data_IF_052773738159
#
_entry.id   IF_052773738159
#
_cell.length_a   1.000
_cell.length_b   1.000
_cell.length_c   1.000
_cell.angle_alpha   90.00
_cell.angle_beta   90.00
_cell.angle_gamma   90.00
#
_symmetry.space_group_name_H-M   'P 1'
#
loop_
_entity.id
_entity.type
_entity.pdbx_description
1 polymer ?
#
# COMPACT_ATOMS: atom_id res chain seq x y z
N UNK A 1 -3.53 -3.26 -24.07
CA UNK A 1 -1.93 -2.40 -24.06
C UNK A 1 -0.89 -3.86 -23.45
N UNK A 2 -0.38 -4.05 -23.66
CA UNK A 2 0.91 -5.11 -22.73
C UNK A 2 1.83 -4.75 -21.93
N UNK A 3 2.01 -3.44 -21.68
CA UNK A 3 2.49 -2.52 -20.73
C UNK A 3 2.73 -3.38 -19.45
N UNK A 4 4.05 -3.16 -18.56
CA UNK A 4 3.56 -3.74 -17.14
C UNK A 4 3.97 -2.46 -16.67
N UNK A 5 3.27 -2.05 -15.85
CA UNK A 5 3.59 -0.59 -14.41
C UNK A 5 4.31 -0.66 -13.35
N UNK A 6 4.60 -0.06 -12.21
CA UNK A 6 4.80 -0.08 -11.40
C UNK A 6 3.69 -0.43 -10.49
N UNK A 7 2.58 0.12 -10.75
CA UNK A 7 1.53 -0.19 -9.68
C UNK A 7 1.06 -1.64 -10.51
N UNK A 8 1.18 -2.20 -11.78
CA UNK A 8 1.04 -3.58 -11.91
C UNK A 8 1.31 -4.50 -10.94
N UNK A 9 2.70 -4.18 -10.86
CA UNK A 9 4.03 -4.96 -10.17
C UNK A 9 3.21 -5.43 -8.91
N UNK A 10 2.94 -4.07 -7.99
CA UNK A 10 2.27 -4.23 -6.71
C UNK A 10 0.78 -5.27 -6.38
N UNK A 11 0.33 -4.89 -7.80
CA UNK A 11 -0.93 -6.19 -8.06
C UNK A 11 -0.68 -7.40 -7.91
N UNK A 12 0.47 -7.81 -8.76
CA UNK A 12 0.70 -8.87 -9.09
C UNK A 12 1.34 -9.65 -7.66
N UNK A 13 2.35 -8.39 -6.96
CA UNK A 13 2.75 -9.21 -5.68
C UNK A 13 1.61 -9.66 -4.71
N UNK A 14 0.41 -8.84 -5.28
CA UNK A 14 -1.01 -9.14 -3.98
C UNK A 14 -1.51 -9.97 -4.59
N UNK A 15 -2.00 -10.48 -5.68
CA UNK A 15 -2.37 -11.83 -6.37
C UNK A 15 -1.91 -11.66 -7.57
N UNK A 16 -1.55 -12.63 -8.38
CA UNK A 16 -1.13 -13.08 -9.91
C UNK A 16 -2.52 -12.94 -10.37
N UNK A 17 -3.88 -13.65 -9.90
CA UNK A 17 -5.08 -13.30 -10.68
C UNK A 17 -5.77 -12.16 -10.77
N UNK A 18 -5.52 -11.03 -9.59
CA UNK A 18 -6.05 -10.16 -9.47
C UNK A 18 -4.85 -8.95 -10.77
N UNK A 19 -3.45 -9.52 -10.92
CA UNK A 19 -3.16 -9.04 -11.76
C UNK A 19 -3.75 -8.92 -13.47
N UNK A 20 -4.00 -10.52 -13.27
CA UNK A 20 -4.56 -10.82 -14.84
C UNK A 20 -5.85 -9.94 -15.00
N UNK A 21 -6.79 -10.18 -14.08
CA UNK A 21 -8.37 -9.35 -14.35
C UNK A 21 -8.47 -8.02 -14.57
N UNK A 22 -7.39 -7.39 -13.73
CA UNK A 22 -7.01 -5.83 -13.63
C UNK A 22 -6.52 -5.29 -15.01
N UNK A 23 -5.54 -6.21 -15.92
CA UNK A 23 -5.11 -5.70 -17.32
C UNK A 23 -6.53 -6.14 -18.82
N UNK A 24 -6.88 -7.58 -18.10
CA UNK A 24 -7.70 -8.03 -19.28
C UNK A 24 -9.39 -8.02 -19.31
N UNK A 25 -9.72 -7.86 -17.66
CA UNK A 25 -11.37 -7.77 -17.73
C UNK A 25 -11.70 -7.09 -16.15
N UNK A 26 -11.26 -6.02 -16.33
CA UNK A 26 -11.96 -4.49 -14.99
C UNK A 26 -13.02 -4.80 -14.99
N UNK A 27 -13.89 -4.98 -15.47
CA UNK A 27 -15.35 -5.28 -15.21
C UNK A 27 -15.89 -6.10 -14.44
N UNK A 28 -15.04 -7.22 -14.32
CA UNK A 28 -15.47 -8.10 -13.25
C UNK A 28 -15.10 -7.74 -11.68
N UNK A 29 -14.10 -6.51 -11.85
CA UNK A 29 -13.18 -5.93 -10.64
C UNK A 29 -14.44 -5.38 -9.71
N UNK A 30 -14.56 -5.65 -8.33
CA UNK A 30 -15.24 -4.76 -7.35
C UNK A 30 -14.32 -3.45 -6.98
N UNK A 31 -14.75 -3.24 -7.69
CA UNK A 31 -14.19 -1.44 -7.50
C UNK A 31 -14.56 -0.67 -6.63
N UNK A 32 -14.33 -1.03 -5.14
CA UNK A 32 -14.45 -0.04 -4.21
C UNK A 32 -13.75 1.36 -4.80
N UNK A 33 -15.30 2.39 -4.93
CA UNK A 33 -14.89 3.90 -4.87
C UNK A 33 -14.06 4.48 -3.73
N UNK A 34 -12.89 5.26 -4.26
CA UNK A 34 -12.11 5.67 -3.15
C UNK A 34 -12.96 6.60 -2.04
N UNK A 35 -12.65 5.80 -0.91
CA UNK A 35 -13.07 6.54 0.24
C UNK A 35 -12.56 7.54 0.84
N UNK A 36 -12.98 8.49 1.26
CA UNK A 36 -12.35 10.00 1.68
C UNK A 36 -11.17 10.04 2.36
N UNK A 37 -10.65 8.51 3.12
CA UNK A 37 -9.30 8.40 3.65
C UNK A 37 -8.40 8.26 2.46
N UNK A 38 -9.15 6.97 1.80
CA UNK A 38 -7.90 7.24 0.32
C UNK A 38 -7.59 8.15 -0.50
N UNK A 39 -8.83 9.23 -0.56
CA UNK A 39 -8.36 10.29 -0.90
C UNK A 39 -7.55 11.62 -0.51
N UNK A 40 -7.46 11.41 0.79
CA UNK A 40 -6.28 12.28 1.95
C UNK A 40 -5.27 12.12 1.95
N UNK A 41 -5.18 10.62 1.93
CA UNK A 41 -3.59 9.83 1.74
C UNK A 41 -2.97 10.09 0.39
N UNK A 42 -3.75 9.81 -0.86
CA UNK A 42 -3.64 10.22 -1.70
C UNK A 42 -2.59 11.79 -1.94
N UNK A 43 -4.12 12.89 -1.45
CA UNK A 43 -3.28 14.87 -1.13
C UNK A 43 -1.79 14.53 -0.31
N UNK A 44 -2.25 13.65 0.92
CA UNK A 44 -0.71 13.96 1.71
C UNK A 44 0.46 13.26 0.94
N UNK A 45 0.23 12.50 0.25
CA UNK A 45 1.17 11.84 -0.57
C UNK A 45 2.10 12.71 -1.49
N UNK A 46 1.33 13.58 -2.31
CA UNK A 46 1.01 14.75 -3.20
C UNK A 46 1.88 15.65 -2.64
N UNK A 47 1.73 16.12 -1.22
CA UNK A 47 2.45 17.49 -0.54
C UNK A 47 3.71 16.93 0.14
N UNK A 48 3.91 15.32 0.51
CA UNK A 48 5.01 14.99 0.77
C UNK A 48 6.04 15.52 -0.40
N UNK A 49 6.05 14.73 -1.56
CA UNK A 49 6.20 14.86 -2.94
C UNK A 49 6.75 16.62 -2.76
N UNK A 50 6.01 17.15 -3.40
CA UNK A 50 6.34 18.20 -3.35
C UNK A 50 7.21 19.24 -2.11
N UNK A 51 7.25 18.78 -1.34
CA UNK A 51 7.97 19.20 -0.11
C UNK A 51 9.23 18.44 -0.48
N UNK A 52 9.81 17.41 -0.97
CA UNK A 52 10.49 16.65 -1.26
C UNK A 52 11.58 17.33 -2.78
N UNK A 53 10.64 17.93 -3.23
CA UNK A 53 11.34 18.38 -4.54
C UNK A 53 12.24 19.49 -4.03
N UNK A 54 11.81 20.29 -2.50
CA UNK A 54 12.42 21.08 -2.36
C UNK A 54 13.80 21.19 -1.98
N UNK A 55 14.09 19.71 -1.16
CA UNK A 55 15.40 18.73 -1.20
C UNK A 55 16.81 19.41 -2.36
N UNK A 56 16.17 19.64 -3.96
CA UNK A 56 17.05 19.66 -5.12
C UNK A 56 16.04 20.52 -5.94
N UNK A 57 16.29 22.02 -5.42
CA UNK A 57 16.19 23.50 -5.49
C UNK A 57 16.39 23.51 -7.38
N UNK A 58 17.65 23.13 -8.03
CA UNK A 58 17.79 22.98 -9.59
C UNK A 58 16.90 21.84 -10.23
N UNK A 59 15.71 21.45 -9.99
CA UNK A 59 15.52 20.32 -10.00
C UNK A 59 14.35 20.72 -11.14
N UNK A 60 14.25 20.12 -12.36
CA UNK A 60 12.93 20.27 -13.73
C UNK A 60 11.67 19.53 -13.65
N UNK A 61 10.91 19.59 -13.44
CA UNK A 61 9.75 18.81 -13.40
C UNK A 61 9.20 18.24 -14.75
N UNK A 62 9.16 17.28 -15.05
CA UNK A 62 8.25 16.53 -16.33
C UNK A 62 6.86 17.00 -16.24
N UNK A 63 6.09 18.20 -16.69
CA UNK A 63 5.05 18.20 -16.72
C UNK A 63 4.08 17.15 -17.51
N UNK A 64 4.41 16.86 -18.70
CA UNK A 64 3.55 15.89 -19.28
C UNK A 64 3.42 14.62 -18.76
N UNK A 65 2.62 13.80 -19.73
CA UNK A 65 1.71 12.68 -19.10
C UNK A 65 2.14 11.55 -20.20
N UNK A 66 2.33 10.08 -19.57
CA UNK A 66 2.08 9.19 -20.50
C UNK A 66 3.47 8.74 -21.53
N UNK A 67 2.92 9.12 -22.69
CA UNK A 67 4.37 8.50 -23.93
C UNK A 67 4.66 10.50 -23.99
N UNK A 68 4.20 11.26 -23.72
CA UNK A 68 4.98 12.63 -23.95
C UNK A 68 5.80 12.52 -22.43
N UNK A 69 5.56 11.94 -21.62
CA UNK A 69 6.29 12.12 -20.43
C UNK A 69 7.64 11.09 -20.45
N UNK A 70 7.45 10.51 -21.51
CA UNK A 70 8.91 9.46 -21.77
C UNK A 70 9.78 10.72 -22.81
N UNK A 71 9.32 11.10 -23.66
CA UNK A 71 9.73 12.20 -24.58
C UNK A 71 10.40 13.20 -24.18
N UNK A 72 9.63 13.88 -23.23
CA UNK A 72 9.98 14.99 -22.42
C UNK A 72 11.38 14.54 -21.51
N UNK A 73 11.14 13.80 -20.94
CA UNK A 73 12.16 12.90 -20.23
C UNK A 73 13.50 13.08 -20.58
N UNK A 74 13.60 12.30 -22.01
CA UNK A 74 14.35 11.99 -22.49
C UNK A 74 15.28 13.61 -23.34
N UNK A 75 14.41 14.45 -23.62
CA UNK A 75 14.62 15.51 -23.67
C UNK A 75 16.08 16.19 -22.54
N UNK A 76 14.65 16.60 -21.62
CA UNK A 76 15.84 17.15 -20.14
C UNK A 76 17.22 15.89 -20.03
N UNK A 77 17.14 15.04 -19.75
CA UNK A 77 18.18 13.95 -19.78
C UNK A 77 19.55 14.87 -21.08
N UNK A 78 19.04 14.42 -22.39
CA UNK A 78 19.81 14.95 -23.53
C UNK A 78 19.84 16.25 -23.24
N UNK A 79 19.64 17.51 -22.77
CA UNK A 79 20.29 18.87 -22.40
C UNK A 79 20.88 18.79 -21.53
N UNK A 80 21.07 17.26 -20.46
CA UNK A 80 22.05 17.57 -18.99
C UNK A 80 21.58 17.89 -18.08
N UNK A 81 20.36 17.86 -17.84
CA UNK A 81 19.75 18.44 -16.26
C UNK A 81 19.91 17.11 -15.34
N UNK A 82 20.79 17.46 -14.52
CA UNK A 82 21.17 16.81 -13.31
C UNK A 82 19.86 15.90 -11.99
N UNK A 83 19.06 17.19 -12.33
CA UNK A 83 17.99 16.71 -11.62
C UNK A 83 16.20 16.71 -11.47
N UNK A 84 15.71 15.91 -12.14
CA UNK A 84 14.76 15.30 -13.11
C UNK A 84 13.16 15.03 -11.88
N UNK A 85 12.17 15.67 -12.00
CA UNK A 85 11.73 15.19 -11.07
C UNK A 85 10.08 14.31 -11.90
N UNK A 86 9.04 13.29 -11.94
CA UNK A 86 8.32 12.68 -12.13
C UNK A 86 8.86 12.06 -13.68
N UNK A 87 10.34 11.62 -13.68
CA UNK A 87 10.79 11.08 -15.12
C UNK A 87 10.45 10.06 -15.18
N UNK A 88 10.06 9.49 -16.68
CA UNK A 88 9.34 8.05 -16.84
C UNK A 88 10.20 7.79 -17.89
N UNK A 89 10.58 6.31 -17.22
CA UNK A 89 10.91 5.01 -18.74
C UNK A 89 10.06 4.17 -19.46
N UNK A 90 10.66 3.69 -20.34
CA UNK A 90 9.75 2.47 -20.39
C UNK A 90 11.11 1.90 -21.56
N UNK A 91 11.00 0.59 -21.23
CA UNK A 91 11.92 -0.63 -21.79
C UNK A 91 11.59 -1.71 -21.86
N UNK A 92 11.39 -2.65 -22.40
CA UNK A 92 11.19 -4.28 -22.64
C UNK A 92 9.52 -4.11 -21.66
N UNK A 93 8.42 -3.72 -22.30
CA UNK A 93 7.18 -3.21 -21.94
C UNK A 93 6.87 -3.23 -20.53
N UNK A 94 8.05 -2.57 -19.81
CA UNK A 94 8.12 -2.37 -18.40
C UNK A 94 7.85 -0.61 -18.91
N UNK A 95 7.22 -0.32 -17.67
CA UNK A 95 6.77 1.18 -17.34
C UNK A 95 6.73 1.98 -16.01
N UNK A 96 8.31 2.83 -15.64
CA UNK A 96 7.64 3.38 -14.30
C UNK A 96 8.01 4.88 -14.18
N UNK A 97 7.29 5.64 -13.70
CA UNK A 97 7.63 7.06 -13.06
C UNK A 97 8.37 6.96 -11.98
N UNK A 98 9.68 7.44 -11.68
CA UNK A 98 10.19 7.68 -10.35
C UNK A 98 10.30 9.31 -10.37
N UNK A 99 10.09 9.56 -9.07
CA UNK A 99 9.75 10.78 -8.06
C UNK A 99 10.84 11.58 -8.53
N UNK A 100 11.89 11.54 -8.14
CA UNK A 100 13.35 12.03 -8.15
C UNK A 100 14.55 11.50 -8.73
N UNK A 101 15.30 11.83 -9.94
CA UNK A 101 16.24 11.41 -10.80
C UNK A 101 17.32 12.40 -10.44
N UNK A 102 18.52 12.11 -9.83
CA UNK A 102 19.66 12.93 -9.54
C UNK A 102 21.05 12.27 -9.94
N UNK A 103 21.83 13.05 -10.63
CA UNK A 103 23.15 12.78 -11.51
C UNK A 103 24.00 12.87 -10.12
N UNK A 104 25.14 11.86 -9.88
CA UNK A 104 26.19 11.66 -9.24
C UNK A 104 27.59 12.37 -9.78
N UNK A 105 27.40 13.34 -10.29
CA UNK A 105 29.00 13.29 -11.15
C UNK A 105 30.54 13.09 -10.28
N UNK A 106 30.73 12.83 -9.25
CA UNK A 106 31.64 12.14 -8.14
C UNK A 106 31.87 10.85 -8.81
N UNK A 107 30.55 10.40 -8.78
CA UNK A 107 30.69 8.94 -9.36
C UNK A 107 30.06 8.11 -10.24
N UNK A 108 29.80 9.16 -11.39
CA UNK A 108 29.21 8.80 -12.53
C UNK A 108 28.22 7.85 -12.76
N UNK A 109 27.22 8.30 -11.91
CA UNK A 109 25.99 7.27 -11.69
C UNK A 109 24.79 8.26 -11.27
N UNK A 110 23.67 7.43 -12.14
CA UNK A 110 22.23 8.02 -11.36
C UNK A 110 21.70 7.80 -10.15
N UNK A 111 21.12 8.37 -9.15
CA UNK A 111 20.52 8.01 -7.91
C UNK A 111 19.05 7.89 -7.88
N UNK A 112 18.19 7.40 -8.07
CA UNK A 112 16.78 7.10 -7.77
C UNK A 112 16.43 7.44 -6.45
N UNK A 113 15.66 8.63 -6.56
CA UNK A 113 14.95 8.76 -4.78
C UNK A 113 13.22 8.75 -5.07
N UNK A 114 13.03 7.68 -4.26
CA UNK A 114 11.72 7.18 -4.47
C UNK A 114 11.12 8.23 -3.33
N UNK A 115 9.77 9.07 -3.00
CA UNK A 115 9.20 9.91 -2.19
C UNK A 115 8.32 8.98 -1.51
N UNK A 116 7.87 8.28 -0.36
CA UNK A 116 6.93 7.87 0.37
C UNK A 116 6.43 8.92 1.62
N UNK A 117 5.26 9.16 1.85
CA UNK A 117 4.13 10.19 2.31
C UNK A 117 4.00 8.97 3.46
N UNK A 118 4.65 8.54 4.05
CA UNK A 118 4.60 7.58 5.33
C UNK A 118 5.96 7.08 5.98
N UNK A 119 6.39 6.83 7.32
CA UNK A 119 7.59 7.18 8.28
C UNK A 119 8.32 5.66 7.96
N UNK A 120 9.69 6.00 8.32
CA UNK A 120 10.47 4.86 7.96
C UNK A 120 10.28 3.54 9.31
N UNK A 121 9.03 3.55 9.77
CA UNK A 121 8.80 2.32 10.93
C UNK A 121 7.61 2.07 10.18
N UNK A 122 6.99 1.47 9.28
CA UNK A 122 5.49 1.76 8.44
C UNK A 122 5.64 0.21 7.94
N UNK A 123 4.74 -0.64 8.52
CA UNK A 123 4.32 -1.91 7.94
C UNK A 123 4.81 -1.93 6.33
N UNK A 124 4.42 -1.36 5.52
CA UNK A 124 4.56 -1.25 4.46
C UNK A 124 6.05 -1.52 3.75
N UNK A 125 6.77 -1.46 4.67
CA UNK A 125 8.47 -1.07 4.12
C UNK A 125 8.39 -2.59 3.00
N UNK A 126 8.33 -3.20 3.26
CA UNK A 126 8.63 -4.39 1.86
C UNK A 126 8.03 -4.14 0.76
N UNK A 127 6.77 -3.61 0.58
CA UNK A 127 6.31 -2.89 -0.81
C UNK A 127 6.91 -1.77 -1.24
N UNK A 128 7.34 -0.59 -0.38
CA UNK A 128 8.24 0.45 -0.74
C UNK A 128 9.91 -0.16 -1.37
N UNK A 129 10.35 -0.98 -0.68
CA UNK A 129 11.44 -1.78 -1.70
C UNK A 129 11.23 -2.44 -2.77
N UNK A 130 10.27 -3.18 -2.45
CA UNK A 130 9.66 -3.57 -4.21
C UNK A 130 9.10 -2.76 -5.53
N UNK A 131 8.80 -1.53 -4.87
CA UNK A 131 8.30 -0.53 -5.59
C UNK A 131 9.55 0.10 -6.50
N UNK A 132 10.65 0.43 -5.25
CA UNK A 132 11.95 1.09 -5.58
C UNK A 132 13.09 -0.03 -6.76
N UNK A 133 13.03 -1.84 -6.35
CA UNK A 133 13.93 -1.96 -7.17
C UNK A 133 13.37 -2.44 -8.22
N UNK A 134 11.81 -2.18 -8.63
CA UNK A 134 10.69 -2.11 -10.19
C UNK A 134 11.64 -1.17 -10.84
N UNK A 135 11.69 0.04 -10.48
CA UNK A 135 12.30 1.35 -10.81
C UNK A 135 13.74 1.23 -11.13
N UNK A 136 14.40 0.49 -10.25
CA UNK A 136 15.84 0.23 -10.23
C UNK A 136 16.43 -0.59 -11.61
N UNK A 137 15.53 -1.53 -11.63
CA UNK A 137 15.62 -2.73 -12.84
C UNK A 137 15.34 -2.15 -14.17
N UNK A 138 14.08 -1.61 -14.46
CA UNK A 138 13.58 -0.92 -15.13
C UNK A 138 14.72 0.29 -15.73
N UNK A 139 15.27 0.73 -14.80
CA UNK A 139 16.65 2.24 -15.72
C UNK A 139 17.66 1.08 -15.96
N UNK A 140 18.43 0.48 -15.13
CA UNK A 140 19.30 -0.88 -15.85
C UNK A 140 18.59 -1.11 -17.01
N UNK A 141 17.47 -1.72 -17.59
CA UNK A 141 17.33 -2.36 -18.80
C UNK A 141 16.96 -1.24 -19.61
N UNK A 142 16.94 -0.12 -19.41
CA UNK A 142 16.81 1.12 -19.96
C UNK A 142 18.27 1.83 -20.79
N UNK A 143 19.22 0.99 -20.20
CA UNK A 143 20.72 1.52 -20.27
C UNK A 143 21.07 2.43 -19.28
N UNK A 144 20.16 2.90 -18.64
CA UNK A 144 21.03 3.96 -17.11
C UNK A 144 21.96 3.45 -16.37
N UNK A 145 23.01 3.77 -16.23
CA UNK A 145 23.91 3.04 -14.64
C UNK A 145 23.13 4.02 -13.33
N UNK A 146 22.31 3.10 -12.82
CA UNK A 146 22.16 3.62 -11.34
C UNK A 146 22.78 2.82 -10.17
N UNK A 147 23.50 4.00 -9.78
CA UNK A 147 24.62 3.51 -8.52
C UNK A 147 23.85 3.47 -7.41
N UNK A 148 22.78 4.59 -6.85
CA UNK A 148 22.08 4.58 -5.57
C UNK A 148 20.87 4.42 -5.63
N UNK A 149 20.16 3.64 -4.70
CA UNK A 149 18.50 4.34 -4.52
C UNK A 149 18.11 4.64 -3.46
N UNK A 150 17.41 5.85 -3.17
CA UNK A 150 17.00 6.39 -1.94
C UNK A 150 16.03 6.28 -1.66
N UNK A 151 15.40 5.95 -0.23
CA UNK A 151 13.63 6.51 -0.03
C UNK A 151 13.69 7.70 0.66
N UNK A 152 13.45 8.42 0.28
CA UNK A 152 12.38 10.08 0.87
C UNK A 152 11.61 9.95 1.87
N UNK A 153 11.46 10.46 3.15
CA UNK A 153 10.57 9.67 4.19
C UNK A 153 10.17 10.72 4.88
N UNK A 154 9.15 10.82 5.96
CA UNK A 154 8.91 12.19 6.87
C UNK A 154 9.68 11.53 8.01
N UNK A 155 10.55 12.55 8.09
CA UNK A 155 11.11 12.48 9.74
C UNK A 155 10.23 12.36 11.37
N UNK A 156 10.23 11.41 11.63
CA UNK A 156 9.02 11.34 12.68
C UNK A 156 9.88 12.11 14.32
N UNK A 157 10.62 12.37 13.87
CA UNK A 157 11.63 13.42 14.96
C UNK A 157 11.06 14.71 14.50
N UNK A 158 11.03 15.02 13.06
CA UNK A 158 10.88 16.67 13.50
C UNK A 158 9.57 17.07 14.02
N UNK A 159 9.83 18.24 14.59
CA UNK A 159 8.52 18.94 15.65
C UNK A 159 8.59 20.44 14.73
N UNK A 160 7.39 20.77 14.30
CA UNK A 160 7.16 21.85 13.93
C UNK A 160 7.39 23.55 14.52
N UNK A 161 8.40 24.24 14.08
CA UNK A 161 8.97 25.28 15.00
C UNK A 161 8.93 26.49 13.71
N UNK A 162 8.01 27.35 13.71
CA UNK A 162 7.73 28.23 13.34
C UNK A 162 7.81 27.71 11.55
N UNK A 163 8.44 28.21 10.32
CA UNK A 163 8.90 28.09 9.20
C UNK A 163 9.79 26.58 8.88
N UNK A 164 8.81 26.06 7.96
CA UNK A 164 9.42 24.28 7.88
C UNK A 164 10.64 24.18 6.72
N UNK A 165 11.36 23.57 7.28
CA UNK A 165 12.82 23.21 6.75
C UNK A 165 12.80 22.03 6.39
N UNK A 166 12.53 21.81 4.66
CA UNK A 166 12.40 20.20 4.90
C UNK A 166 13.41 19.57 4.49
N UNK A 167 14.86 19.57 5.10
CA UNK A 167 15.87 18.84 5.07
C UNK A 167 15.79 18.42 6.64
N UNK A 168 14.43 19.08 7.39
CA UNK A 168 14.18 18.58 9.11
C UNK A 168 13.16 17.62 8.89
N UNK A 169 12.31 18.23 7.79
CA UNK A 169 10.74 17.61 8.09
C UNK A 169 10.91 16.14 7.10
N UNK A 170 12.00 15.71 6.09
CA UNK A 170 12.40 14.68 5.19
C UNK A 170 13.90 14.15 5.91
N UNK A 171 13.73 12.49 6.24
CA UNK A 171 15.04 11.76 5.60
C UNK A 171 15.36 11.24 4.86
N UNK A 172 16.56 11.03 4.50
CA UNK A 172 17.09 10.21 3.16
C UNK A 172 18.15 8.95 3.90
N UNK A 173 17.11 8.00 3.50
CA UNK A 173 17.48 6.59 3.71
C UNK A 173 18.42 5.79 2.79
N UNK A 174 19.29 5.61 2.48
CA UNK A 174 19.97 4.68 1.31
C UNK A 174 19.31 2.98 1.41
N UNK A 175 18.84 2.85 0.63
CA UNK A 175 18.49 1.23 0.23
C UNK A 175 18.74 0.43 -0.53
N UNK A 176 20.23 1.04 -1.28
CA UNK A 176 20.87 0.48 -2.51
C UNK A 176 21.04 -0.80 -2.29
N UNK A 177 21.18 -1.55 -1.42
CA UNK A 177 21.69 -3.30 -1.04
C UNK A 177 20.69 -3.75 -1.23
N UNK A 178 19.53 -3.43 -0.20
CA UNK A 178 18.30 -3.83 0.12
C UNK A 178 17.69 -4.24 -1.89
N UNK A 179 17.37 -3.01 -2.44
CA UNK A 179 17.25 -3.36 -3.48
C UNK A 179 18.01 -4.18 -4.49
N UNK A 180 19.15 -3.90 -4.20
CA UNK A 180 20.05 -4.93 -5.48
C UNK A 180 19.66 -6.80 -4.46
N UNK A 181 19.36 -6.78 -3.34
CA UNK A 181 18.71 -8.11 -3.31
C UNK A 181 17.39 -8.88 -3.58
N UNK A 182 16.92 -8.20 -4.25
CA UNK A 182 15.69 -7.97 -4.71
C UNK A 182 15.80 -8.42 -5.79
N UNK A 183 17.01 -7.94 -6.85
CA UNK A 183 17.09 -7.77 -8.29
C UNK A 183 16.33 -9.25 -8.92
N UNK A 184 17.46 -10.45 -8.72
CA UNK A 184 17.19 -11.31 -9.42
C UNK A 184 16.04 -12.50 -8.97
N UNK A 185 15.09 -11.83 -7.47
CA UNK A 185 13.99 -12.57 -7.81
C UNK A 185 12.77 -11.83 -8.49
N UNK A 186 12.50 -10.21 -8.67
CA UNK A 186 11.85 -9.44 -10.00
C UNK A 186 12.66 -10.00 -11.08
N UNK A 187 13.55 -10.11 -11.26
CA UNK A 187 13.98 -10.66 -12.86
C UNK A 187 13.44 -11.92 -13.49
N UNK A 188 13.04 -13.09 -12.05
CA UNK A 188 12.49 -14.16 -12.33
C UNK A 188 10.69 -13.93 -12.41
N UNK A 189 10.07 -12.92 -11.67
CA UNK A 189 8.87 -12.58 -11.85
C UNK A 189 8.43 -11.73 -13.11
N UNK A 190 9.20 -11.14 -13.72
CA UNK A 190 8.66 -10.39 -14.75
C UNK A 190 8.43 -10.84 -16.27
N UNK A 191 9.33 -12.24 -16.22
CA UNK A 191 8.89 -13.37 -17.54
C UNK A 191 8.06 -14.11 -17.27
N UNK A 192 7.00 -14.15 -15.75
CA UNK A 192 5.77 -14.68 -14.87
C UNK A 192 4.61 -13.58 -15.54
N UNK A 193 5.00 -12.44 -15.08
CA UNK A 193 4.00 -11.43 -15.75
C UNK A 193 3.38 -11.65 -16.86
N UNK A 194 4.71 -11.33 -17.75
CA UNK A 194 4.61 -11.43 -19.25
C UNK A 194 3.27 -12.40 -19.65
N UNK A 195 3.94 -13.94 -19.04
CA UNK A 195 3.45 -14.96 -19.68
C UNK A 195 1.87 -15.25 -18.96
N UNK A 196 1.75 -14.67 -17.77
CA UNK A 196 0.13 -14.45 -17.40
C UNK A 196 -0.47 -13.51 -18.28
N UNK A 197 0.13 -12.19 -18.92
CA UNK A 197 -1.06 -11.25 -19.47
C UNK A 197 -0.50 -11.93 -21.35
N UNK A 198 -0.18 -12.98 -21.68
CA UNK A 198 -0.47 -13.96 -22.63
C UNK A 198 -1.20 -14.74 -22.72
N UNK A 199 -2.02 -15.19 -21.46
CA UNK A 199 -3.04 -16.05 -21.44
C UNK A 199 -4.02 -15.56 -21.68
N UNK A 200 -4.93 -15.98 -22.41
CA UNK A 200 -6.27 -15.09 -22.76
C UNK A 200 -7.34 -15.95 -22.13
N UNK A 201 -7.28 -17.31 -21.12
CA UNK A 201 -7.75 -17.48 -20.35
C UNK A 201 -8.18 -17.13 -19.15
N UNK A 202 -8.95 -16.72 -18.17
CA UNK A 202 -9.18 -16.51 -16.89
C UNK A 202 -8.34 -17.75 -16.06
N UNK A 203 -7.68 -16.53 -15.17
CA UNK A 203 -7.08 -17.85 -13.94
C UNK A 203 -8.02 -18.12 -13.22
N UNK A 204 -7.75 -19.18 -12.78
CA UNK A 204 -8.78 -20.08 -11.43
C UNK A 204 -7.74 -20.86 -11.17
N UNK A 205 -7.36 -20.76 -9.91
CA UNK A 205 -7.59 -20.56 -8.55
C UNK A 205 -6.85 -19.01 -8.15
N UNK A 206 -7.23 -18.03 -7.18
CA UNK A 206 -6.65 -17.74 -6.28
C UNK A 206 -6.37 -17.82 -5.01
N UNK A 207 -5.24 -17.62 -4.47
CA UNK A 207 -4.85 -17.87 -3.05
C UNK A 207 -5.47 -16.51 -2.15
N UNK A 208 -6.35 -16.23 -2.46
CA UNK A 208 -7.06 -14.93 -1.56
C UNK A 208 -8.37 -15.66 -0.29
N UNK A 209 -8.95 -17.09 -1.55
CA UNK A 209 -9.60 -17.58 -0.49
C UNK A 209 -9.12 -18.22 1.30
N UNK A 210 -7.36 -17.81 1.16
CA UNK A 210 -7.58 -18.77 2.34
C UNK A 210 -7.02 -17.60 3.23
N UNK A 211 -7.19 -15.75 2.99
CA UNK A 211 -7.24 -14.90 3.12
C UNK A 211 -8.47 -14.22 4.03
N UNK A 212 -8.00 -13.23 5.07
CA UNK A 212 -9.58 -12.88 5.81
C UNK A 212 -10.18 -11.93 5.11
N UNK A 213 -11.39 -11.65 5.16
CA UNK A 213 -12.22 -10.19 4.31
C UNK A 213 -11.68 -9.61 3.76
N UNK A 214 -11.11 -8.56 4.62
CA UNK A 214 -10.32 -7.30 4.34
C UNK A 214 -9.02 -7.75 3.23
N UNK A 215 -8.41 -8.91 3.08
CA UNK A 215 -7.19 -9.03 2.16
C UNK A 215 -7.46 -10.13 1.01
N UNK A 216 -9.05 -9.82 0.65
CA UNK A 216 -9.51 -10.47 -0.62
C UNK A 216 -9.34 -9.53 -1.56
N UNK A 217 -8.59 -9.78 -2.96
CA UNK A 217 -8.13 -9.65 -3.74
C UNK A 217 -9.70 -8.56 -4.58
N UNK A 218 -9.70 -7.90 -5.36
CA UNK A 218 -10.99 -7.06 -6.10
C UNK A 218 -11.81 -8.59 -6.75
N UNK A 219 -11.26 -9.34 -7.36
CA UNK A 219 -11.66 -10.14 -8.26
C UNK A 219 -12.20 -11.27 -7.31
N UNK A 220 -12.01 -11.26 -6.28
CA UNK A 220 -12.43 -12.33 -5.33
C UNK A 220 -13.66 -12.54 -5.62
N UNK A 221 -14.97 -11.52 -5.19
CA UNK A 221 -16.35 -12.15 -6.33
C UNK A 221 -17.00 -12.85 -7.58
N UNK A 222 -15.78 -12.60 -8.45
CA UNK A 222 -16.01 -13.20 -9.88
C UNK A 222 -15.52 -14.69 -9.38
N UNK A 223 -14.04 -14.36 -8.75
CA UNK A 223 -13.28 -16.14 -8.65
C UNK A 223 -14.04 -17.00 -7.49
N UNK A 224 -15.17 -16.70 -6.70
CA UNK A 224 -15.28 -17.41 -5.71
C UNK A 224 -16.80 -16.65 -5.19
N UNK A 225 -17.82 -17.25 -6.55
CA UNK A 225 -19.16 -16.86 -6.37
C UNK A 225 -19.93 -17.37 -5.57
N UNK A 226 -19.38 -18.61 -5.24
CA UNK A 226 -20.08 -19.49 -4.32
C UNK A 226 -19.72 -19.25 -2.81
N UNK A 227 -18.45 -18.44 -2.63
CA UNK A 227 -18.55 -17.61 -1.05
C UNK A 227 -19.36 -16.61 -0.48
N UNK A 228 -20.33 -16.23 0.16
CA UNK A 228 -21.29 -15.24 0.39
C UNK A 228 -20.41 -13.88 1.11
N UNK A 229 -21.43 -12.67 0.88
CA UNK A 229 -20.93 -11.06 1.05
C UNK A 229 -20.17 -11.13 2.73
N UNK A 230 -21.15 -12.38 3.70
CA UNK A 230 -21.02 -12.31 4.69
C UNK A 230 -20.46 -13.98 5.15
N UNK A 231 -19.48 -14.34 5.50
CA UNK A 231 -18.97 -16.36 5.68
C UNK A 231 -17.93 -16.03 6.38
N UNK A 232 -17.46 -17.12 6.51
CA UNK A 232 -16.35 -17.82 7.87
C UNK A 232 -14.82 -16.87 7.44
N UNK A 233 -14.96 -15.84 6.39
CA UNK A 233 -13.96 -15.38 6.20
C UNK A 233 -13.44 -13.80 7.24
N UNK A 234 -15.27 -13.44 7.66
CA UNK A 234 -15.59 -12.56 8.37
C UNK A 234 -15.64 -12.54 10.06
N UNK A 235 -15.26 -14.26 10.39
CA UNK A 235 -14.56 -14.40 11.77
C UNK A 235 -13.77 -13.30 12.62
N UNK A 236 -14.26 -13.10 14.02
CA UNK A 236 -13.29 -11.84 14.26
C UNK A 236 -12.12 -12.41 14.10
N UNK A 237 -10.88 -11.60 13.56
CA UNK A 237 -9.75 -12.41 14.03
C UNK A 237 -9.18 -13.65 13.23
N UNK A 238 -9.79 -14.07 12.10
CA UNK A 238 -10.04 -15.06 11.54
C UNK A 238 -8.64 -15.54 10.55
N UNK A 239 -8.22 -13.67 10.22
CA UNK A 239 -7.46 -13.90 9.89
C UNK A 239 -5.57 -14.10 10.64
N UNK A 240 -5.43 -14.17 11.61
CA UNK A 240 -4.74 -14.12 12.48
C UNK A 240 -4.51 -15.88 12.89
N UNK A 241 -5.38 -16.58 12.14
CA UNK A 241 -5.77 -18.28 12.64
C UNK A 241 -5.76 -18.69 11.09
N UNK A 242 -4.67 -18.49 10.07
CA UNK A 242 -5.04 -19.20 8.52
C UNK A 242 -5.04 -20.99 8.43
N UNK A 243 -4.42 -21.42 9.55
CA UNK A 243 -4.72 -23.08 9.64
C UNK A 243 -6.64 -23.11 9.95
N UNK A 244 -7.00 -22.18 10.91
CA UNK A 244 -8.35 -22.54 10.90
C UNK A 244 -9.05 -22.12 9.87
N UNK A 245 -8.72 -20.88 8.97
CA UNK A 245 -9.57 -20.54 7.40
C UNK A 245 -9.33 -21.70 7.28
N UNK A 246 -8.16 -21.82 6.37
CA UNK A 246 -8.04 -23.34 5.66
C UNK A 246 -8.69 -24.14 5.84
N UNK A 247 -8.85 -24.63 7.50
CA UNK A 247 -9.50 -25.95 7.43
C UNK A 247 -10.84 -25.77 7.11
N UNK A 248 -11.23 -24.88 6.96
CA UNK A 248 -12.88 -24.33 6.76
C UNK A 248 -13.38 -24.30 5.85
N UNK A 249 -12.57 -23.79 5.03
CA UNK A 249 -12.62 -23.82 3.29
C UNK A 249 -12.47 -25.15 2.89
N UNK A 250 -11.29 -25.97 3.59
CA UNK A 250 -11.15 -27.20 2.66
C UNK A 250 -12.07 -28.28 3.22
N UNK A 251 -13.08 -27.75 4.51
CA UNK A 251 -14.27 -28.81 4.55
C UNK A 251 -15.56 -28.04 3.78
N UNK A 252 -15.41 -26.95 2.88
CA UNK A 252 -16.52 -26.23 2.32
C UNK A 252 -17.28 -25.74 2.82
N UNK A 253 -16.69 -25.33 4.24
CA UNK A 253 -17.69 -24.48 5.40
C UNK A 253 -17.28 -22.98 4.68
N UNK A 254 -18.19 -22.31 4.01
CA UNK A 254 -18.07 -20.84 3.39
C UNK A 254 -18.74 -20.14 4.54
N UNK A 255 -19.96 -20.66 4.99
CA UNK A 255 -21.17 -19.90 6.03
C UNK A 255 -20.88 -20.05 7.70
N UNK A 256 -21.00 -18.94 8.18
CA UNK A 256 -20.42 -18.75 9.71
C UNK A 256 -21.66 -20.25 10.45
N UNK A 257 -23.24 -20.10 9.97
CA UNK A 257 -23.68 -21.13 10.14
C UNK A 257 -23.37 -21.97 10.05
N UNK A 258 -23.01 -22.93 9.24
CA UNK A 258 -22.39 -24.04 9.11
C UNK A 258 -21.02 -24.66 9.77
N UNK A 259 -20.55 -23.36 10.38
CA UNK A 259 -19.39 -24.01 11.56
C UNK A 259 -19.70 -24.98 12.82
N UNK A 260 -18.96 -26.16 12.41
CA UNK A 260 -18.79 -27.52 13.35
C UNK A 260 -19.18 -26.72 14.66
N UNK A 261 -19.62 -27.22 15.68
CA UNK A 261 -19.77 -27.20 17.41
C UNK A 261 -18.60 -27.42 18.09
N UNK A 262 -17.95 -28.47 18.02
CA UNK A 262 -16.46 -29.02 18.09
C UNK A 262 -15.66 -28.26 17.22
N UNK A 263 -15.46 -27.02 16.38
CA UNK A 263 -15.01 -26.94 15.45
C UNK A 263 -13.83 -25.71 16.90
N UNK A 264 -12.42 -25.90 16.71
CA UNK A 264 -11.73 -25.22 17.65
C UNK A 264 -11.58 -23.50 17.26
N UNK A 265 -12.13 -23.17 17.88
CA UNK A 265 -12.51 -22.33 18.21
C UNK A 265 -11.55 -21.13 18.71
N UNK A 266 -10.93 -19.84 19.02
CA UNK A 266 -10.83 -18.72 20.42
C UNK A 266 -11.69 -18.28 21.11
N UNK A 267 -11.94 -18.44 22.17
CA UNK A 267 -13.41 -17.72 22.90
C UNK A 267 -14.31 -16.87 22.14
N UNK A 268 -13.25 -15.45 21.57
CA UNK A 268 -13.94 -14.51 20.94
C UNK A 268 -14.56 -14.94 19.44
N UNK A 269 -13.90 -15.64 18.85
CA UNK A 269 -14.15 -16.64 17.85
C UNK A 269 -15.40 -17.34 17.84
N UNK A 270 -15.82 -18.42 18.62
CA UNK A 270 -16.58 -19.12 19.28
C UNK A 270 -18.16 -17.97 19.34
N UNK A 271 -17.80 -17.32 20.27
CA UNK A 271 -19.20 -16.07 20.42
C UNK A 271 -19.29 -15.17 19.23
N UNK A 272 -18.84 -15.14 18.55
CA UNK A 272 -19.49 -14.46 17.32
C UNK A 272 -20.31 -15.32 16.41
N UNK A 273 -19.46 -16.86 16.17
CA UNK A 273 -20.08 -18.10 15.91
C UNK A 273 -21.55 -18.13 16.45
N UNK A 274 -21.64 -17.93 17.11
CA UNK A 274 -22.54 -18.21 18.56
C UNK A 274 -23.46 -17.44 17.91
N UNK A 275 -23.37 -16.39 18.45
CA UNK A 275 -24.12 -15.20 18.03
C UNK A 275 -24.74 -15.10 16.84
N UNK A 276 -23.98 -15.51 15.87
CA UNK A 276 -24.44 -15.68 14.38
C UNK A 276 -25.73 -16.40 13.97
N UNK A 277 -25.18 -17.55 14.83
CA UNK A 277 -25.66 -19.34 14.72
C UNK A 277 -27.40 -19.13 15.42
N UNK A 278 -27.22 -18.01 16.55
CA UNK A 278 -28.47 -18.48 17.52
C UNK A 278 -29.28 -17.26 16.93
N UNK A 279 -28.89 -15.97 16.54
CA UNK A 279 -29.57 -14.60 16.66
C UNK A 279 -29.88 -14.23 17.61
N UNK A 280 -28.99 -14.97 19.03
CA UNK A 280 -29.10 -14.33 20.26
C UNK A 280 -28.38 -13.20 20.90
N UNK A 281 -27.87 -12.15 21.39
CA UNK A 281 -26.70 -11.40 21.68
C UNK A 281 -26.13 -11.92 23.07
N UNK A 282 -25.01 -11.86 23.06
CA UNK A 282 -24.40 -12.45 24.43
C UNK A 282 -24.09 -11.08 25.19
N UNK A 283 -24.77 -11.03 26.16
CA UNK A 283 -24.87 -9.57 27.23
C UNK A 283 -24.60 -10.41 28.51
N UNK A 284 -23.31 -9.73 29.31
CA UNK A 284 -23.06 -9.79 30.33
C UNK A 284 -23.75 -9.10 31.19
N UNK A 285 -24.66 -8.72 31.88
CA UNK A 285 -25.34 -8.06 32.69
C UNK A 285 -24.48 -7.71 33.79
N UNK A 286 -24.77 -8.66 34.96
CA UNK A 286 -23.37 -8.55 35.88
C UNK A 286 -22.27 -7.51 35.98
N UNK A 287 -21.29 -7.73 34.77
CA UNK A 287 -20.33 -7.12 34.84
C UNK A 287 -20.47 -5.85 34.27
N UNK A 288 -21.77 -5.85 33.70
CA UNK A 288 -21.73 -4.00 32.81
C UNK A 288 -22.58 -3.77 34.26
N UNK A 289 -23.52 -3.63 35.05
CA UNK A 289 -23.55 -3.61 36.29
C UNK A 289 -22.66 -3.26 37.11
N UNK A 290 -21.34 -3.86 37.30
CA UNK A 290 -20.56 -3.81 38.42
C UNK A 290 -19.40 -2.35 37.58
N UNK A 291 -19.69 -2.60 36.44
CA UNK A 291 -18.72 -1.12 35.86
C UNK A 291 -19.62 -0.12 35.84
N UNK A 292 -20.71 0.10 35.42
CA UNK A 292 -21.61 1.13 35.60
C UNK A 292 -21.47 1.85 37.19
N UNK A 293 -21.39 0.56 37.97
CA UNK A 293 -21.28 1.12 39.87
C UNK A 293 -20.26 1.90 40.39
N UNK A 294 -19.26 1.77 39.23
CA UNK A 294 -17.69 2.68 39.43
C UNK A 294 -17.84 4.01 39.14
N UNK A 295 -19.13 4.57 38.44
CA UNK A 295 -19.03 5.94 37.85
C UNK A 295 -19.50 6.74 38.96
N UNK A 296 -18.51 7.99 39.26
CA UNK A 296 -18.97 8.76 40.49
C UNK A 296 -19.59 9.94 39.60
N UNK A 297 -20.65 10.50 39.87
CA UNK A 297 -21.28 11.74 39.34
C UNK A 297 -20.72 12.77 39.67
N UNK A 298 -20.51 14.49 38.87
CA UNK A 298 -21.33 14.09 37.38
C UNK A 298 -20.06 13.46 36.36
N UNK A 299 -20.69 12.85 35.34
CA UNK A 299 -19.64 12.32 33.93
C UNK A 299 -20.13 13.36 33.29
N UNK A 300 -18.57 13.58 32.62
CA UNK A 300 -18.50 14.83 31.24
C UNK A 300 -17.81 13.61 30.59
N UNK A 301 -18.44 14.11 28.94
CA UNK A 301 -18.27 13.09 28.16
C UNK A 301 -17.64 14.20 26.98
N UNK A 302 -16.13 14.16 26.72
CA UNK A 302 -15.74 14.94 25.71
C UNK A 302 -15.91 14.11 24.87
N UNK A 303 -16.20 14.36 23.27
CA UNK A 303 -16.25 14.61 22.02
C UNK A 303 -15.44 14.52 21.40
N UNK A 304 -14.48 14.58 20.42
CA UNK A 304 -13.30 14.98 19.88
C UNK A 304 -13.37 14.30 18.88
N UNK A 305 -12.85 15.10 17.44
CA UNK A 305 -11.93 14.51 16.44
C UNK A 305 -10.75 14.39 16.09
N UNK A 306 -9.65 13.64 15.59
CA UNK A 306 -8.45 13.97 15.30
C UNK A 306 -8.37 14.24 13.64
N UNK A 307 -7.23 14.94 13.72
CA UNK A 307 -6.87 15.18 12.25
C UNK A 307 -5.50 15.18 11.59
N UNK A 308 -4.80 13.87 11.23
CA UNK A 308 -3.26 13.67 11.07
C UNK A 308 -3.19 14.02 9.80
N UNK A 309 -2.44 14.93 10.11
CA UNK A 309 -1.87 15.29 8.87
C UNK A 309 -0.30 14.99 8.48
N UNK A 310 0.50 14.67 6.87
CA UNK A 310 1.76 14.89 6.88
C UNK A 310 2.30 15.73 7.22
N UNK A 311 2.26 16.33 6.87
CA UNK A 311 2.94 17.46 7.04
C UNK A 311 2.06 18.68 8.03
N UNK A 312 3.21 18.52 9.64
CA UNK A 312 2.24 19.00 10.96
C UNK A 312 1.64 20.72 10.65
N UNK A 313 0.77 21.12 10.81
CA UNK A 313 0.20 22.63 10.65
C UNK A 313 0.64 23.00 12.03
N UNK A 314 0.57 22.73 13.50
CA UNK A 314 0.68 23.29 14.33
C UNK A 314 2.38 23.20 15.09
N UNK A 315 2.82 24.38 15.56
CA UNK A 315 3.85 24.27 16.87
C UNK A 315 4.03 23.33 17.64
N UNK A 316 5.10 22.59 17.72
CA UNK A 316 5.17 20.99 18.42
C UNK A 316 4.58 20.12 17.88
N UNK A 317 3.81 20.22 16.89
CA UNK A 317 3.31 18.63 16.14
C UNK A 317 4.52 18.12 15.46
N UNK A 318 4.10 16.86 15.53
CA UNK A 318 5.42 15.81 14.66
C UNK A 318 4.37 14.82 13.60
N UNK A 319 4.50 14.77 12.24
CA UNK A 319 4.03 14.04 11.42
C UNK A 319 3.17 12.89 11.63
N UNK A 320 1.76 12.95 11.14
CA UNK A 320 0.92 12.05 11.56
C UNK A 320 0.32 11.98 12.99
N UNK A 321 0.64 13.16 13.77
CA UNK A 321 0.01 13.28 15.01
C UNK A 321 -1.12 13.36 15.13
N UNK A 322 -2.38 12.95 15.97
CA UNK A 322 -3.44 12.93 16.15
C UNK A 322 -3.50 14.53 16.80
N UNK A 323 -4.00 15.52 16.68
CA UNK A 323 -4.63 16.67 16.80
C UNK A 323 -6.02 16.71 16.69
N UNK A 324 -6.63 17.00 18.53
CA UNK A 324 -7.50 16.58 18.72
C UNK A 324 -8.39 18.25 18.32
N UNK A 325 -8.97 17.80 17.54
CA UNK A 325 -10.33 19.30 17.08
C UNK A 325 -11.63 19.44 17.60
N UNK A 326 -12.35 19.88 17.85
CA UNK A 326 -14.01 20.41 17.81
C UNK A 326 -14.26 20.97 17.13
N UNK A 327 -16.11 20.51 16.41
CA UNK A 327 -16.17 21.69 14.93
C UNK A 327 -17.12 22.70 15.86
#
# INVERSE_FOLDING_TARGET
>A
MNTITKSDFIRYLECPAYFWFFKKKPEVLDNQELSDFDKELIKNGQEVERWARKLFPQGVLVESRKKAAIQETKELLNSGKKTIFQVTFEAENLYAMVDILSWDDSNGYWIINEVKGTSAQDKKKDEHLYDAAFQYILLKMAGYKVGKVNLIELNKEFRKQGEINARKLLQITDITDNVKGLEEEINLMIPDMKRILGNNREPLPCECIYKSRNNHCPAFKHLYPDVPDYSVHDIVRIGLSKKKLEALIEDNCYTIEEVPKDFKLTKYQRNHVEVTQTKIPIIKTIKITEKLNELVYPLYFLDYETYPTAVPIYDGCKPYQQVPFQY
#
